data_IF_567471659573
#
_entry.id   IF_567471659573
#
_cell.length_a   1.000
_cell.length_b   1.000
_cell.length_c   1.000
_cell.angle_alpha   90.00
_cell.angle_beta   90.00
_cell.angle_gamma   90.00
#
_symmetry.space_group_name_H-M   'P 1'
#
loop_
_entity.id
_entity.type
_entity.pdbx_description
1 polymer ?
#
# COMPACT_ATOMS: atom_id res chain seq x y z
N UNK A 1 23.47 -1.18 6.33
CA UNK A 1 22.50 -0.49 5.13
C UNK A 1 21.36 -0.71 5.01
N UNK A 2 20.48 0.32 4.62
CA UNK A 2 18.99 0.00 4.36
C UNK A 2 18.96 -0.59 3.46
N UNK A 3 17.64 -1.63 3.33
CA UNK A 3 17.72 -2.92 1.84
C UNK A 3 15.77 -2.56 1.67
N UNK A 4 15.57 -2.81 0.14
CA UNK A 4 14.43 -2.88 -0.04
C UNK A 4 14.06 -4.07 -0.73
N UNK A 5 12.89 -4.90 -0.26
CA UNK A 5 12.81 -6.51 -0.84
C UNK A 5 12.46 -5.99 -1.95
N UNK A 6 11.92 -6.96 -2.85
CA UNK A 6 11.65 -6.41 -4.18
C UNK A 6 11.08 -7.59 -5.13
N UNK A 7 10.05 -7.85 -6.12
CA UNK A 7 10.43 -9.10 -6.81
C UNK A 7 11.39 -9.44 -7.55
N UNK A 8 11.98 -8.48 -7.76
CA UNK A 8 13.64 -9.24 -8.55
C UNK A 8 15.04 -9.25 -7.18
N UNK A 9 14.08 -9.65 -6.07
CA UNK A 9 15.60 -9.69 -4.87
C UNK A 9 15.73 -8.04 -4.34
N UNK A 10 16.41 -7.91 -3.04
CA UNK A 10 17.22 -6.82 -2.41
C UNK A 10 17.49 -5.74 -3.32
N UNK A 11 17.02 -4.68 -3.11
CA UNK A 11 18.19 -3.28 -3.57
C UNK A 11 18.67 -2.63 -2.62
N UNK A 12 20.05 -2.34 -2.22
CA UNK A 12 20.22 -0.96 -1.74
C UNK A 12 20.08 0.07 -1.71
N UNK A 13 19.71 1.22 -0.76
CA UNK A 13 19.37 2.39 -1.16
C UNK A 13 20.45 3.19 -2.05
N UNK A 14 21.24 3.05 -2.29
CA UNK A 14 22.35 3.04 -3.46
C UNK A 14 21.97 3.01 -4.50
N UNK A 15 20.97 1.75 -4.87
CA UNK A 15 20.83 1.27 -6.02
C UNK A 15 19.12 1.99 -6.67
N UNK A 16 18.56 2.83 -5.73
CA UNK A 16 17.12 3.58 -5.56
C UNK A 16 17.23 4.88 -5.74
N UNK A 17 16.70 4.79 -7.24
CA UNK A 17 16.62 6.82 -7.56
C UNK A 17 14.98 7.06 -6.94
N UNK A 18 14.29 7.41 -7.75
CA UNK A 18 13.19 7.86 -7.56
C UNK A 18 11.93 6.93 -7.36
N UNK A 19 11.07 6.26 -6.17
CA UNK A 19 10.46 5.85 -6.29
C UNK A 19 8.70 6.46 -6.10
N UNK A 20 8.14 5.18 -6.94
CA UNK A 20 6.52 6.26 -6.20
C UNK A 20 5.95 5.20 -5.13
N UNK A 21 5.34 5.41 -4.04
CA UNK A 21 5.25 4.88 -3.10
C UNK A 21 3.41 4.22 -3.37
N UNK A 22 3.22 4.87 -3.91
CA UNK A 22 1.68 3.75 -4.11
C UNK A 22 0.81 4.01 -5.56
N UNK A 23 1.21 2.81 -6.08
CA UNK A 23 0.74 2.48 -7.60
C UNK A 23 0.13 1.07 -7.87
N UNK A 24 -0.58 0.64 -8.52
CA UNK A 24 -0.95 -0.39 -8.77
C UNK A 24 -0.52 -1.00 -9.97
N UNK A 25 -0.41 -2.38 -9.92
CA UNK A 25 -0.22 -3.25 -11.52
C UNK A 25 -1.54 -4.23 -11.59
N UNK A 26 -2.23 -4.68 -10.83
CA UNK A 26 -3.26 -5.59 -10.80
C UNK A 26 -4.37 -5.40 -9.49
N UNK A 27 -5.67 -4.60 -9.62
CA UNK A 27 -6.54 -4.53 -9.11
C UNK A 27 -7.97 -5.50 -9.42
N UNK A 28 -8.44 -5.99 -8.37
CA UNK A 28 -9.81 -6.62 -8.69
C UNK A 28 -10.70 -6.10 -7.36
N UNK A 29 -11.63 -4.76 -7.68
CA UNK A 29 -12.49 -4.37 -6.57
C UNK A 29 -13.82 -5.05 -6.53
N UNK A 30 -14.09 -6.28 -7.52
CA UNK A 30 -15.09 -7.05 -7.05
C UNK A 30 -14.81 -7.51 -5.47
N UNK A 31 -15.91 -8.08 -5.04
CA UNK A 31 -15.56 -9.05 -3.65
C UNK A 31 -15.02 -9.80 -4.20
N UNK A 32 -14.29 -10.74 -2.97
CA UNK A 32 -13.77 -12.72 -3.52
C UNK A 32 -14.46 -13.54 -3.98
N UNK A 33 -15.55 -13.63 -3.87
CA UNK A 33 -16.71 -14.82 -4.20
C UNK A 33 -17.52 -14.15 -5.48
N UNK A 34 -17.03 -13.15 -6.37
CA UNK A 34 -17.40 -12.73 -7.62
C UNK A 34 -17.03 -13.75 -8.57
N UNK A 35 -17.36 -14.64 -9.56
CA UNK A 35 -17.11 -15.12 -10.83
C UNK A 35 -16.01 -14.34 -11.25
N UNK A 36 -14.83 -15.41 -11.43
CA UNK A 36 -13.88 -14.64 -12.35
C UNK A 36 -12.59 -13.60 -11.59
N UNK A 37 -13.44 -13.69 -10.21
CA UNK A 37 -12.83 -12.67 -9.21
C UNK A 37 -10.59 -12.90 -9.01
N UNK A 38 -9.74 -11.83 -9.57
CA UNK A 38 -8.21 -11.86 -9.69
C UNK A 38 -8.25 -13.14 -10.90
N UNK A 39 -8.58 -13.25 -11.69
CA UNK A 39 -8.61 -14.00 -12.74
C UNK A 39 -8.31 -13.44 -13.95
N UNK A 40 -6.86 -13.66 -14.38
CA UNK A 40 -5.99 -13.15 -15.19
C UNK A 40 -4.86 -13.77 -16.26
N UNK A 41 -4.37 -13.96 -17.58
CA UNK A 41 -3.67 -14.56 -17.55
C UNK A 41 -2.20 -13.27 -17.91
N UNK A 42 -0.73 -14.07 -17.24
CA UNK A 42 0.01 -12.91 -16.79
C UNK A 42 0.97 -12.19 -17.85
N UNK A 43 0.73 -13.01 -19.10
CA UNK A 43 0.60 -12.04 -20.57
C UNK A 43 0.16 -11.09 -21.14
N UNK A 44 -1.17 -11.04 -20.78
CA UNK A 44 -2.61 -10.29 -20.85
C UNK A 44 -1.92 -8.80 -19.70
N UNK A 45 -1.65 -9.08 -18.59
CA UNK A 45 -1.32 -7.90 -17.96
C UNK A 45 -0.09 -7.45 -18.15
N UNK A 46 1.11 -8.01 -18.73
CA UNK A 46 1.93 -7.25 -18.98
C UNK A 46 2.03 -6.96 -20.40
N UNK A 47 1.36 -7.22 -21.09
CA UNK A 47 1.19 -6.48 -22.15
C UNK A 47 0.44 -4.88 -22.12
N UNK A 48 -0.27 -4.69 -21.13
CA UNK A 48 -0.64 -3.56 -20.66
C UNK A 48 0.20 -2.78 -19.30
N UNK A 49 0.43 -3.42 -19.00
CA UNK A 49 1.61 -2.82 -17.54
C UNK A 49 2.99 -2.12 -18.26
N UNK A 50 3.82 -2.80 -18.88
CA UNK A 50 4.90 -3.19 -19.45
C UNK A 50 5.70 -1.84 -20.41
N UNK A 51 4.58 -1.47 -20.83
CA UNK A 51 4.16 0.66 -21.77
C UNK A 51 4.28 1.57 -20.53
N UNK A 52 3.77 1.24 -19.56
CA UNK A 52 3.39 2.16 -18.50
C UNK A 52 4.49 1.86 -17.40
N UNK A 53 5.16 0.82 -17.28
CA UNK A 53 6.54 1.16 -15.79
C UNK A 53 7.62 1.64 -17.27
N UNK A 54 7.53 1.72 -18.67
CA UNK A 54 8.37 1.75 -19.65
C UNK A 54 8.29 3.67 -19.54
N UNK A 55 7.27 4.38 -19.60
CA UNK A 55 6.99 5.47 -19.18
C UNK A 55 7.64 5.79 -18.15
N UNK A 56 7.56 5.27 -16.40
CA UNK A 56 8.09 5.39 -15.69
C UNK A 56 9.53 5.18 -15.23
N UNK A 57 9.90 4.61 -15.80
CA UNK A 57 11.64 4.24 -16.02
C UNK A 57 11.91 5.17 -17.10
N UNK A 58 11.33 5.94 -18.32
CA UNK A 58 12.09 7.01 -18.98
C UNK A 58 12.04 8.50 -18.04
N UNK A 59 10.67 8.41 -16.92
CA UNK A 59 10.51 9.53 -16.01
C UNK A 59 11.79 9.78 -14.62
N UNK A 60 12.32 8.15 -14.53
CA UNK A 60 13.71 8.20 -13.76
C UNK A 60 13.56 7.37 -12.54
N UNK A 61 12.23 6.89 -12.81
CA UNK A 61 11.78 5.93 -11.54
C UNK A 61 12.44 4.89 -11.79
N UNK A 62 12.75 4.30 -10.29
CA UNK A 62 13.68 3.15 -10.13
C UNK A 62 13.13 2.28 -9.45
N UNK A 63 11.95 2.21 -8.57
CA UNK A 63 11.72 0.97 -8.05
C UNK A 63 9.70 1.90 -8.21
N UNK A 64 8.65 0.47 -7.79
CA UNK A 64 7.08 1.26 -7.61
C UNK A 64 6.82 0.24 -6.57
N UNK A 65 6.08 0.79 -5.62
CA UNK A 65 5.80 0.13 -4.77
C UNK A 65 4.38 -0.20 -4.49
N UNK A 66 3.83 -1.42 -5.00
CA UNK A 66 2.27 -2.14 -5.13
C UNK A 66 1.35 -2.37 -4.08
N UNK A 67 0.60 -1.32 -4.68
CA UNK A 67 -0.84 -1.49 -3.19
C UNK A 67 -1.91 -2.49 -3.06
N UNK A 68 -2.17 -3.47 -4.12
CA UNK A 68 -3.19 -4.39 -3.92
C UNK A 68 -2.62 -5.44 -3.20
N UNK A 69 -4.02 -5.68 -2.01
CA UNK A 69 -3.56 -6.70 -0.72
C UNK A 69 -4.89 -7.54 -0.86
N UNK A 70 -4.63 -8.55 0.19
CA UNK A 70 -5.89 -9.35 -0.07
C UNK A 70 -6.97 -8.39 0.07
N UNK A 71 -7.73 -8.96 -0.64
CA UNK A 71 -9.85 -8.42 -0.71
C UNK A 71 -9.70 -7.88 -1.85
N UNK A 72 -8.41 -7.44 -2.86
CA UNK A 72 -8.17 -5.79 -4.01
C UNK A 72 -7.51 -6.64 -5.02
N UNK A 73 -7.76 -8.32 -4.99
CA UNK A 73 -6.93 -8.98 -6.19
C UNK A 73 -5.08 -9.07 -6.10
N UNK A 74 -4.51 -9.10 -4.72
CA UNK A 74 -3.05 -9.25 -4.85
C UNK A 74 -2.57 -10.68 -5.62
N UNK A 75 -2.13 -9.82 -6.53
CA UNK A 75 -1.60 -11.17 -7.77
C UNK A 75 -0.07 -10.97 -7.51
N UNK A 76 1.01 -11.78 -6.43
CA UNK A 76 2.35 -11.32 -6.26
C UNK A 76 2.84 -12.03 -7.64
N UNK A 77 2.24 -12.94 -8.02
CA UNK A 77 2.59 -13.88 -8.86
C UNK A 77 2.94 -13.41 -10.31
N UNK A 78 1.68 -12.39 -10.81
CA UNK A 78 1.74 -11.39 -12.00
C UNK A 78 2.64 -10.41 -11.90
N UNK A 79 2.75 -9.78 -10.44
CA UNK A 79 3.95 -8.89 -10.10
C UNK A 79 5.14 -9.59 -10.74
N UNK A 80 5.67 -10.24 -9.91
CA UNK A 80 7.03 -10.72 -10.72
C UNK A 80 6.90 -11.08 -11.82
N UNK A 81 5.78 -11.72 -12.65
CA UNK A 81 5.93 -11.37 -14.16
C UNK A 81 6.19 -10.22 -14.94
N UNK A 82 5.18 -9.54 -14.29
CA UNK A 82 5.71 -7.58 -14.69
C UNK A 82 6.79 -6.84 -14.48
N UNK A 83 7.67 -7.40 -13.68
CA UNK A 83 8.72 -7.38 -12.84
C UNK A 83 10.20 -8.06 -13.61
N UNK A 84 9.82 -9.26 -14.26
CA UNK A 84 10.70 -9.74 -15.00
C UNK A 84 10.86 -9.05 -16.11
N UNK A 85 9.14 -8.86 -17.13
CA UNK A 85 9.30 -8.87 -18.37
C UNK A 85 9.85 -7.28 -18.83
N UNK A 86 9.54 -6.34 -17.83
CA UNK A 86 10.28 -4.75 -17.82
C UNK A 86 11.60 -4.46 -17.48
N UNK A 87 11.93 -5.49 -16.44
CA UNK A 87 12.93 -5.68 -15.75
C UNK A 87 13.36 -4.23 -14.83
N UNK A 88 11.95 -4.47 -13.85
CA UNK A 88 11.82 -2.87 -13.16
C UNK A 88 11.28 -3.61 -11.98
N UNK A 89 12.05 -3.29 -10.77
CA UNK A 89 11.40 -3.74 -9.15
C UNK A 89 10.30 -3.52 -8.59
N UNK A 90 9.24 -4.25 -8.01
CA UNK A 90 7.90 -3.57 -7.61
C UNK A 90 8.12 -4.17 -6.06
N UNK A 91 7.67 -3.82 -4.84
CA UNK A 91 7.59 -3.46 -3.37
C UNK A 91 6.01 -4.05 -3.44
N UNK A 92 6.20 -5.53 -3.03
CA UNK A 92 4.71 -6.01 -2.77
C UNK A 92 4.03 -6.16 -1.65
N UNK A 93 3.25 -6.04 -0.82
CA UNK A 93 2.29 -5.71 0.19
C UNK A 93 1.91 -7.27 0.27
N UNK A 94 2.27 -7.45 1.92
CA UNK A 94 1.14 -7.96 2.53
C UNK A 94 -0.17 -7.02 3.18
N UNK A 95 -0.72 -8.15 4.13
CA UNK A 95 -2.26 -7.24 4.32
C UNK A 95 -3.55 -7.28 3.98
N UNK A 96 -4.36 -6.89 4.50
CA UNK A 96 -5.92 -6.80 4.21
C UNK A 96 -6.50 -5.52 3.71
N UNK A 97 -7.22 -5.58 2.78
CA UNK A 97 -8.16 -4.29 2.57
C UNK A 97 -9.00 -3.92 3.60
N UNK A 98 -10.09 -3.29 3.63
CA UNK A 98 -11.42 -2.88 4.33
C UNK A 98 -12.73 -3.99 3.89
N UNK A 99 -14.00 -3.76 4.65
CA UNK A 99 -15.24 -4.23 4.75
C UNK A 99 -15.40 -3.45 3.17
N UNK A 100 -16.38 -4.10 2.51
CA UNK A 100 -16.77 -5.50 1.88
C UNK A 100 -15.60 -6.53 1.53
N UNK A 101 -14.34 -6.06 1.25
CA UNK A 101 -13.51 -6.71 0.45
C UNK A 101 -12.99 -7.80 1.49
N UNK A 102 -12.81 -7.45 2.63
CA UNK A 102 -12.57 -8.92 3.89
C UNK A 102 -12.95 -10.50 3.53
N UNK A 103 -12.17 -10.76 3.35
CA UNK A 103 -11.81 -12.45 3.21
C UNK A 103 -13.29 -13.26 4.31
N UNK A 104 -13.44 -14.34 4.22
CA UNK A 104 -14.46 -15.04 5.64
C UNK A 104 -13.16 -15.79 6.01
N UNK A 105 -12.31 -15.92 5.94
CA UNK A 105 -11.18 -16.83 6.64
C UNK A 105 -10.15 -15.69 7.74
N UNK A 106 -10.57 -14.52 7.26
CA UNK A 106 -9.52 -13.35 7.52
C UNK A 106 -10.69 -12.85 9.34
N UNK A 107 -12.31 -12.86 9.19
CA UNK A 107 -13.29 -12.41 9.78
C UNK A 107 -12.97 -13.85 10.54
N UNK A 108 -12.52 -14.96 10.26
CA UNK A 108 -12.89 -15.98 11.37
C UNK A 108 -11.38 -16.05 11.72
N UNK A 109 -10.50 -16.32 11.75
CA UNK A 109 -8.82 -16.10 12.27
C UNK A 109 -8.45 -15.03 13.38
N UNK A 110 -8.07 -15.42 13.90
CA UNK A 110 -7.55 -14.72 15.33
C UNK A 110 -6.69 -13.64 15.17
N UNK A 111 -6.21 -12.89 15.80
CA UNK A 111 -5.15 -12.02 15.54
C UNK A 111 -3.74 -12.73 15.64
N UNK A 112 -3.51 -13.23 16.63
CA UNK A 112 -2.08 -14.33 16.19
C UNK A 112 -2.06 -14.96 14.99
N UNK A 113 -3.01 -15.35 14.24
CA UNK A 113 -3.08 -16.11 13.44
C UNK A 113 -3.06 -15.08 11.94
N UNK A 114 -3.60 -13.89 12.16
CA UNK A 114 -3.49 -13.20 11.39
C UNK A 114 -2.15 -12.06 11.01
N UNK A 115 -1.53 -12.27 12.31
CA UNK A 115 0.00 -11.68 12.63
C UNK A 115 1.07 -12.63 11.89
N UNK A 116 0.89 -14.22 12.63
CA UNK A 116 1.54 -15.07 12.00
C UNK A 116 1.97 -15.36 10.21
N UNK A 117 0.66 -14.87 10.24
CA UNK A 117 0.30 -14.97 8.26
C UNK A 117 1.19 -13.76 7.74
N UNK A 118 1.33 -12.71 8.04
CA UNK A 118 1.55 -11.02 7.72
C UNK A 118 3.14 -11.68 8.01
N UNK A 119 3.70 -12.19 9.17
CA UNK A 119 4.94 -12.06 9.43
C UNK A 119 5.53 -13.38 8.68
N UNK A 120 4.84 -14.64 8.05
CA UNK A 120 5.56 -15.39 7.07
C UNK A 120 5.41 -14.76 6.00
N UNK A 121 5.11 -14.26 5.27
CA UNK A 121 5.05 -13.19 3.84
C UNK A 121 5.82 -12.63 4.40
N UNK A 122 6.89 -11.34 4.90
CA UNK A 122 7.48 -10.78 5.19
C UNK A 122 9.10 -11.39 5.71
N UNK A 123 8.92 -12.73 5.82
CA UNK A 123 10.13 -13.42 6.06
C UNK A 123 10.43 -14.56 5.20
N UNK A 124 9.33 -14.65 4.45
CA UNK A 124 9.23 -15.60 3.14
C UNK A 124 8.55 -15.50 1.67
N UNK A 125 8.36 -16.59 1.65
CA UNK A 125 7.28 -16.43 0.16
C UNK A 125 5.46 -15.73 0.37
N UNK A 126 4.80 -14.53 -0.35
CA UNK A 126 3.72 -14.45 -0.25
C UNK A 126 2.66 -15.96 -1.15
N UNK A 127 2.60 -17.28 -0.59
CA UNK A 127 2.27 -17.89 -1.29
C UNK A 127 2.92 -18.89 -1.95
N UNK A 128 2.83 -19.25 -3.27
CA UNK A 128 4.25 -20.12 -4.24
C UNK A 128 4.35 -19.02 -4.92
N UNK A 129 4.46 -18.27 -5.02
CA UNK A 129 4.94 -16.57 -5.82
C UNK A 129 6.46 -16.62 -6.24
N UNK A 130 7.58 -17.05 -4.89
CA UNK A 130 8.40 -17.01 -5.03
C UNK A 130 8.84 -15.05 -5.01
N UNK A 131 7.96 -14.46 -4.17
CA UNK A 131 7.83 -13.27 -3.61
C UNK A 131 7.80 -12.93 -2.64
N UNK A 132 9.06 -12.15 -1.83
CA UNK A 132 8.74 -12.05 -0.38
C UNK A 132 7.97 -10.62 -0.47
N UNK A 133 6.62 -10.16 0.94
CA UNK A 133 6.29 -9.14 0.96
C UNK A 133 7.55 -8.22 1.37
N UNK A 134 7.58 -6.64 0.92
CA UNK A 134 8.43 -5.64 1.57
C UNK A 134 7.50 -4.68 2.40
N UNK A 135 5.95 -4.50 2.69
CA UNK A 135 5.85 -3.70 3.38
C UNK A 135 4.03 -4.28 3.87
N UNK A 136 3.44 -4.05 4.99
CA UNK A 136 1.75 -3.74 5.57
C UNK A 136 1.46 -3.05 4.80
N UNK A 137 0.08 -3.43 3.88
CA UNK A 137 -0.92 -2.14 2.94
C UNK A 137 -2.14 -2.84 3.81
N UNK A 138 -2.96 -1.99 4.34
CA UNK A 138 -3.54 -2.11 5.48
C UNK A 138 -4.87 -0.94 4.31
N UNK A 139 -6.64 -0.88 5.12
CA UNK A 139 -7.89 -0.46 4.89
C UNK A 139 -8.54 0.00 5.74
N UNK A 140 -9.22 1.21 6.11
CA UNK A 140 -10.08 1.35 7.34
C UNK A 140 -11.67 2.00 6.73
N UNK A 141 -12.70 2.17 7.18
CA UNK A 141 -13.72 2.34 6.88
C UNK A 141 -14.06 3.57 6.69
N UNK A 142 -14.85 4.37 6.15
CA UNK A 142 -15.26 5.86 6.28
C UNK A 142 -15.12 6.65 7.76
N UNK A 143 -16.65 5.48 8.37
CA UNK A 143 -17.26 6.09 9.23
C UNK A 143 -16.59 5.63 10.65
N UNK A 144 -15.37 5.05 10.12
CA UNK A 144 -15.02 4.41 11.46
C UNK A 144 -14.15 3.04 11.18
N UNK A 145 -12.94 2.51 12.04
CA UNK A 145 -12.77 1.20 11.91
C UNK A 145 -13.88 0.31 12.74
N UNK A 146 -13.71 -1.28 12.02
CA UNK A 146 -14.70 -1.83 12.48
C UNK A 146 -14.04 -2.77 13.29
N UNK A 147 -14.72 -3.56 14.47
CA UNK A 147 -13.82 -5.15 14.79
C UNK A 147 -12.68 -5.72 14.34
N UNK A 148 -13.40 -6.10 13.01
CA UNK A 148 -12.60 -6.84 11.97
C UNK A 148 -11.38 -6.02 10.95
N UNK A 149 -11.48 -4.70 11.17
CA UNK A 149 -10.61 -4.27 10.90
C UNK A 149 -9.40 -3.62 11.97
N UNK A 150 -10.32 -3.48 12.84
CA UNK A 150 -8.86 -3.18 14.28
C UNK A 150 -8.50 -4.58 14.50
N UNK A 151 -8.65 -5.68 14.39
CA UNK A 151 -7.92 -6.54 14.39
C UNK A 151 -7.07 -7.12 13.53
N UNK A 152 -7.39 -6.94 11.78
CA UNK A 152 -6.34 -6.83 11.33
C UNK A 152 -5.13 -5.72 11.27
N UNK A 153 -5.92 -4.59 11.83
CA UNK A 153 -4.71 -3.39 12.33
C UNK A 153 -3.80 -3.96 13.52
N UNK A 154 -4.31 -4.57 14.79
CA UNK A 154 -3.22 -4.90 15.91
C UNK A 154 -2.55 -6.06 15.37
N UNK A 155 -2.88 -6.79 14.66
CA UNK A 155 -2.12 -8.36 13.67
C UNK A 155 -1.04 -7.85 12.93
N UNK A 156 -1.07 -6.54 12.29
CA UNK A 156 0.07 -6.08 11.18
C UNK A 156 0.65 -5.04 12.50
N UNK A 157 0.59 -4.84 13.16
CA UNK A 157 1.09 -3.71 14.25
C UNK A 157 2.24 -4.81 15.25
N UNK A 158 1.62 -5.72 15.37
CA UNK A 158 2.50 -6.80 15.97
C UNK A 158 3.17 -7.56 14.93
N UNK A 159 3.24 -7.72 13.22
CA UNK A 159 4.01 -8.25 12.29
C UNK A 159 5.13 -7.14 12.27
N UNK A 160 4.87 -5.94 12.50
CA UNK A 160 5.61 -4.90 11.83
C UNK A 160 6.31 -4.35 12.75
N UNK A 161 6.37 -4.62 14.25
CA UNK A 161 7.55 -5.12 15.43
C UNK A 161 8.34 -5.52 15.34
N UNK A 162 8.04 -7.26 14.53
CA UNK A 162 9.08 -7.84 14.79
C UNK A 162 10.01 -7.96 13.38
N UNK A 163 9.44 -7.43 12.44
CA UNK A 163 10.37 -6.56 10.83
C UNK A 163 10.38 -5.57 10.78
N UNK A 164 10.29 -4.50 11.41
CA UNK A 164 10.06 -3.27 11.31
C UNK A 164 9.64 -2.81 10.11
N UNK A 165 8.87 -3.79 9.30
CA UNK A 165 7.82 -3.23 8.36
C UNK A 165 6.96 -2.21 8.24
N UNK A 166 7.19 -1.09 7.18
CA UNK A 166 6.37 -0.34 7.26
C UNK A 166 4.38 -0.41 7.36
N UNK A 167 3.62 0.07 8.22
CA UNK A 167 2.31 -0.05 8.22
C UNK A 167 1.66 0.99 6.27
N UNK A 168 0.98 1.04 5.69
CA UNK A 168 0.25 2.00 4.95
C UNK A 168 -0.85 1.17 4.73
N UNK A 169 -2.15 2.55 5.55
CA UNK A 169 -3.62 2.29 5.84
C UNK A 169 -4.43 3.46 4.29
N UNK A 170 -5.47 2.67 3.30
CA UNK A 170 -6.12 3.29 2.76
C UNK A 170 -7.11 3.98 4.23
N UNK A 171 -7.08 5.50 4.24
CA UNK A 171 -7.99 6.20 5.25
C UNK A 171 -8.06 7.49 4.55
N UNK A 172 -9.64 7.62 4.42
CA UNK A 172 -10.03 9.28 3.95
C UNK A 172 -10.00 10.32 4.86
N UNK A 173 -10.21 9.75 6.01
CA UNK A 173 -10.70 10.42 7.25
C UNK A 173 -9.92 10.74 7.99
N UNK A 174 -9.16 11.56 8.53
CA UNK A 174 -8.37 11.65 10.15
C UNK A 174 -8.42 11.59 11.08
N UNK A 175 -9.69 11.93 11.55
CA UNK A 175 -10.31 11.19 12.76
C UNK A 175 -10.20 9.70 12.63
N UNK A 176 -10.33 8.87 12.01
CA UNK A 176 -10.01 7.61 11.38
C UNK A 176 -8.65 6.99 11.77
N UNK A 177 -7.55 7.67 11.07
CA UNK A 177 -6.50 7.78 11.60
C UNK A 177 -5.89 8.14 12.52
N UNK A 178 -6.32 9.24 13.37
CA UNK A 178 -6.08 9.04 14.85
C UNK A 178 -6.58 7.88 15.21
N UNK A 179 -7.34 7.01 15.36
CA UNK A 179 -8.16 6.20 15.90
C UNK A 179 -7.21 4.84 15.94
N UNK A 180 -6.40 4.87 14.02
CA UNK A 180 -5.64 4.12 14.08
C UNK A 180 -4.33 4.23 14.66
N UNK A 181 -3.74 5.02 14.89
CA UNK A 181 -2.71 5.63 15.27
C UNK A 181 -2.78 5.46 17.18
N UNK A 182 -3.66 5.73 17.71
CA UNK A 182 -4.43 5.31 19.41
C UNK A 182 -3.93 3.57 19.85
N UNK A 183 -4.65 3.01 18.32
CA UNK A 183 -4.28 1.65 18.58
C UNK A 183 -3.11 0.77 18.33
N UNK A 184 -2.17 1.46 17.24
CA UNK A 184 -0.56 0.85 17.05
C UNK A 184 0.23 1.33 17.95
N UNK A 185 -0.13 2.20 18.50
CA UNK A 185 0.91 2.92 19.77
C UNK A 185 0.95 2.24 20.98
N UNK A 186 -0.80 2.20 21.20
CA UNK A 186 -1.15 1.11 22.49
C UNK A 186 -0.54 -0.62 22.41
N UNK A 187 -0.47 -0.83 21.08
CA UNK A 187 0.33 -1.91 20.62
C UNK A 187 1.86 -1.95 20.64
N UNK A 188 2.56 -0.84 21.40
CA UNK A 188 4.07 -0.37 21.43
C UNK A 188 4.62 -0.51 19.73
N UNK A 189 3.97 0.10 18.89
CA UNK A 189 4.57 0.33 17.54
C UNK A 189 4.16 1.50 17.32
N UNK A 190 5.10 2.38 16.17
CA UNK A 190 5.51 3.90 15.89
C UNK A 190 4.67 4.67 15.04
N UNK A 191 3.90 5.94 15.37
CA UNK A 191 3.30 6.55 14.29
C UNK A 191 4.90 6.86 13.44
N UNK A 192 5.63 6.79 13.72
CA UNK A 192 6.59 6.92 12.56
C UNK A 192 6.83 5.60 11.68
N UNK A 193 6.04 4.86 11.88
CA UNK A 193 6.15 3.15 10.92
C UNK A 193 4.86 3.39 9.96
N UNK A 194 3.77 4.15 9.84
CA UNK A 194 2.76 4.85 9.62
C UNK A 194 2.57 5.51 8.66
N UNK A 195 1.84 4.80 7.30
CA UNK A 195 1.81 5.95 6.25
C UNK A 195 0.19 6.31 6.14
N UNK A 196 -0.04 6.98 6.24
CA UNK A 196 -1.73 7.93 6.23
C UNK A 196 -2.08 8.03 4.13
N UNK A 197 -2.38 6.82 3.77
CA UNK A 197 -2.38 6.89 2.63
C UNK A 197 -4.24 7.35 2.08
N UNK A 198 -3.77 8.26 1.11
CA UNK A 198 -5.30 9.07 0.35
C UNK A 198 -5.48 10.46 1.85
N UNK A 199 -4.30 10.87 2.05
CA UNK A 199 -4.06 11.91 2.93
C UNK A 199 -4.95 13.28 2.64
N UNK A 200 -5.32 13.16 1.30
CA UNK A 200 -5.73 14.25 0.80
C UNK A 200 -7.17 14.59 0.54
N UNK A 201 -7.94 13.29 0.68
CA UNK A 201 -8.91 13.04 0.28
C UNK A 201 -9.82 13.92 2.06
N UNK A 202 -8.84 14.36 2.82
CA UNK A 202 -9.29 14.83 4.58
C UNK A 202 -9.41 16.21 4.04
N UNK A 203 -10.22 17.19 4.26
CA UNK A 203 -10.71 18.50 3.93
C UNK A 203 -10.14 19.69 4.91
N UNK A 204 -9.80 18.72 6.19
CA UNK A 204 -9.55 19.15 7.52
C UNK A 204 -7.62 19.14 8.04
N UNK A 205 -7.13 20.12 7.38
CA UNK A 205 -5.92 20.38 6.68
C UNK A 205 -5.20 20.01 8.81
N UNK A 206 -5.85 20.89 9.77
CA UNK A 206 -5.41 20.76 10.78
C UNK A 206 -4.97 19.19 11.14
N UNK A 207 -5.88 17.93 10.50
CA UNK A 207 -5.71 16.47 11.08
C UNK A 207 -4.14 16.27 10.32
N UNK A 208 -3.82 16.78 9.17
CA UNK A 208 -2.82 16.40 8.27
C UNK A 208 -2.09 16.99 9.67
N UNK A 209 -1.48 18.34 9.88
CA UNK A 209 -0.33 18.67 10.52
C UNK A 209 -0.53 17.93 12.04
N UNK A 210 -1.35 17.44 12.58
CA UNK A 210 -1.41 16.86 13.82
C UNK A 210 -1.23 15.17 13.25
N UNK A 211 -1.39 14.57 12.80
CA UNK A 211 -1.03 13.03 12.28
C UNK A 211 0.30 12.92 11.54
N UNK A 212 1.00 14.01 11.28
CA UNK A 212 2.07 14.47 10.27
C UNK A 212 3.46 14.64 11.72
N UNK A 213 2.94 15.50 12.77
CA UNK A 213 3.50 15.93 14.41
C UNK A 213 3.45 14.54 15.07
N UNK A 214 2.42 13.90 15.31
CA UNK A 214 2.94 12.53 15.57
C UNK A 214 4.00 11.89 15.12
N UNK A 215 4.13 11.77 13.80
CA UNK A 215 5.32 11.10 12.97
C UNK A 215 4.74 10.30 11.91
N UNK A 216 2.96 10.06 11.52
CA UNK A 216 3.07 9.61 10.26
C UNK A 216 3.24 10.31 9.61
N UNK A 217 3.51 9.45 7.89
CA UNK A 217 4.03 9.94 6.69
C UNK A 217 2.64 10.15 5.98
N UNK A 218 2.40 11.24 5.39
CA UNK A 218 1.40 11.53 5.15
C UNK A 218 1.26 11.29 3.41
N UNK A 219 0.53 10.65 2.72
CA UNK A 219 0.64 10.75 1.78
C UNK A 219 -0.60 11.32 0.43
N UNK A 220 0.04 11.96 -0.40
CA UNK A 220 -0.54 12.41 -1.34
C UNK A 220 -0.81 11.75 -2.59
N UNK A 221 -1.72 10.99 -3.08
CA UNK A 221 -1.32 9.88 -3.97
C UNK A 221 -2.17 9.76 -5.08
N UNK A 222 -3.15 11.36 -5.50
CA UNK A 222 -3.97 11.20 -6.16
C UNK A 222 -3.70 12.02 -7.59
N UNK A 223 -2.06 12.60 -7.32
CA UNK A 223 -1.91 13.60 -8.20
C UNK A 223 -1.92 13.04 -9.85
N UNK A 224 -2.44 14.07 -10.37
CA UNK A 224 -2.94 13.99 -11.90
C UNK A 224 -3.94 13.86 -12.27
N UNK A 225 -4.82 13.86 -11.62
CA UNK A 225 -6.77 14.00 -11.38
C UNK A 225 -7.46 14.60 -11.88
N UNK A 226 -6.39 16.17 -12.10
CA UNK A 226 -7.22 17.19 -12.40
C UNK A 226 -7.77 18.46 -11.33
N UNK A 227 -7.23 17.78 -9.97
CA UNK A 227 -7.21 18.66 -9.04
C UNK A 227 -5.56 18.66 -8.37
N UNK A 228 -4.29 19.52 -9.28
CA UNK A 228 -3.26 19.30 -8.98
C UNK A 228 -3.26 21.06 -8.12
N UNK A 229 -3.76 21.61 -8.33
CA UNK A 229 -3.82 22.96 -7.48
C UNK A 229 -3.94 22.92 -5.95
N UNK A 230 -5.24 21.72 -5.50
CA UNK A 230 -5.31 21.28 -4.02
C UNK A 230 -4.43 20.42 -3.58
N UNK A 231 -3.31 19.42 -4.44
CA UNK A 231 -2.03 19.18 -4.13
C UNK A 231 -1.43 19.89 -3.47
N UNK A 232 -0.99 20.60 -4.85
CA UNK A 232 0.48 21.43 -4.71
C UNK A 232 -0.16 22.49 -3.14
N UNK A 233 -1.42 23.39 -3.09
CA UNK A 233 -1.37 23.89 -1.77
C UNK A 233 -1.49 23.23 -0.49
N UNK A 234 -1.54 21.80 -0.39
CA UNK A 234 -1.59 20.77 0.62
C UNK A 234 -0.03 20.80 1.54
N UNK A 235 0.51 20.40 -0.34
CA UNK A 235 2.30 20.29 -0.05
C UNK A 235 2.90 21.38 0.05
N UNK A 236 2.43 23.01 -0.44
CA UNK A 236 3.11 24.44 -0.11
C UNK A 236 2.62 24.23 1.63
N UNK A 237 1.30 24.05 2.64
CA UNK A 237 1.18 24.21 3.44
C UNK A 237 2.09 23.19 4.80
N UNK A 238 2.67 21.95 4.23
CA UNK A 238 2.93 21.17 4.79
C UNK A 238 4.56 21.69 4.59
N UNK A 239 4.94 21.89 4.10
CA UNK A 239 6.67 22.97 3.59
C UNK A 239 6.53 23.86 4.61
N UNK A 240 5.68 24.60 4.44
CA UNK A 240 5.63 25.71 5.62
C UNK A 240 5.97 25.46 6.90
N UNK A 241 5.14 23.97 7.14
CA UNK A 241 5.10 24.14 8.64
C UNK A 241 6.31 22.69 9.31
N UNK A 242 7.03 23.33 8.19
CA UNK A 242 8.44 22.46 8.42
C UNK A 242 8.30 21.23 8.76
N UNK A 243 6.90 20.53 8.13
CA UNK A 243 6.47 18.93 8.29
C UNK A 243 7.02 18.43 6.36
N UNK A 244 7.65 18.84 5.76
CA UNK A 244 8.05 18.31 4.50
C UNK A 244 8.83 16.83 4.21
N UNK A 245 9.37 16.45 5.25
CA UNK A 245 10.20 15.14 6.02
C UNK A 245 9.33 14.08 6.12
N UNK A 246 7.82 14.34 6.17
CA UNK A 246 6.95 13.74 6.49
C UNK A 246 6.07 13.25 5.38
N UNK A 247 6.39 13.94 3.77
CA UNK A 247 5.21 13.47 3.00
C UNK A 247 5.39 12.65 1.76
N UNK A 248 4.87 12.15 1.21
CA UNK A 248 5.01 11.05 0.25
C UNK A 248 3.90 11.76 -0.82
N UNK A 249 4.36 11.55 -2.53
CA UNK A 249 3.50 11.47 -3.82
C UNK A 249 3.23 10.58 -4.74
N UNK A 250 2.63 10.52 -4.88
CA UNK A 250 2.13 9.44 -5.97
C UNK A 250 0.84 9.91 -6.78
N UNK A 251 0.45 8.85 -8.02
CA UNK A 251 -1.16 8.71 -8.57
C UNK A 251 -1.96 8.08 -8.49
N UNK A 252 -1.58 6.50 -7.68
CA UNK A 252 -2.39 5.50 -6.95
C UNK A 252 -3.04 5.30 -8.46
N UNK A 253 -1.85 4.62 -9.57
CA UNK A 253 -2.68 4.46 -10.95
C UNK A 253 -2.17 3.15 -11.40
N UNK A 254 -2.94 3.05 -12.87
CA UNK A 254 -1.95 2.13 -13.82
C UNK A 254 -2.18 1.14 -13.82
N UNK A 255 -3.53 0.75 -13.40
CA UNK A 255 -3.62 -1.08 -13.30
C UNK A 255 -4.16 -1.72 -14.37
N UNK A 256 -3.83 -3.27 -14.43
CA UNK A 256 -5.07 -3.99 -14.67
C UNK A 256 -6.25 -4.32 -14.42
N UNK A 257 -7.46 -4.01 -14.41
CA UNK A 257 -8.47 -4.60 -14.04
C UNK A 257 -9.18 -5.42 -14.92
N UNK A 258 -9.25 -6.76 -14.25
CA UNK A 258 -10.19 -8.57 -14.79
C UNK A 258 -11.50 -8.04 -15.38
N UNK A 259 -12.04 -7.17 -14.51
CA UNK A 259 -13.70 -6.88 -14.83
C UNK A 259 -13.73 -5.82 -15.93
N UNK A 260 -12.30 -5.43 -16.24
CA UNK A 260 -13.18 -4.84 -17.62
C UNK A 260 -12.30 -5.18 -18.79
N UNK A 261 -13.10 -5.10 -20.12
CA UNK A 261 -12.41 -5.81 -20.98
C UNK A 261 -10.84 -5.41 -22.02
N UNK A 262 -10.12 -6.25 -21.55
CA UNK A 262 -8.66 -5.73 -21.91
C UNK A 262 -7.80 -5.38 -20.67
N UNK A 263 -8.23 -5.66 -19.45
CA UNK A 263 -7.53 -5.05 -18.49
C UNK A 263 -8.08 -3.52 -18.00
#
# INVERSE_FOLDING_TARGET
>A
MSVLVTTLGLITSDQVGMILPHEHVFVDLRTWDTPGYALAEAEEVVGLMAPEIAKAQKAGVTALVECSTVGVGRRADIDRAVSQASNFPLVVPTGVYREPWVPAWVHTASQEKLSAWMLAELQGEIQDSGVQAGWIKLSAGDDGITDCETKILRAAALAGRETNAVIGSHTIRGRVVREQLDIIEAMGYSAGRFIWIHTQAEPDFDLHLEMARRGAWLEYDSIGDGNDEHHLANILRLLDAGLGAQLLLSHDRGWYDPALPGG
#
